data_IF_221237222914
#
_entry.id   IF_221237222914
#
_cell.length_a   1.000
_cell.length_b   1.000
_cell.length_c   1.000
_cell.angle_alpha   90.00
_cell.angle_beta   90.00
_cell.angle_gamma   90.00
#
_symmetry.space_group_name_H-M   'P 1'
#
loop_
_entity.id
_entity.type
_entity.pdbx_description
1 polymer ?
#
# COMPACT_ATOMS: atom_id res chain seq x y z
N UNK A 1 -14.13 15.87 -5.66
CA UNK A 1 -13.41 16.64 -4.82
C UNK A 1 -12.34 16.26 -3.70
N UNK A 2 -11.13 16.38 -3.41
CA UNK A 2 -9.73 15.68 -2.18
C UNK A 2 -10.77 16.74 -1.11
N UNK A 3 -10.49 15.80 0.28
CA UNK A 3 -10.90 15.74 1.77
C UNK A 3 -9.99 17.21 1.74
N UNK A 4 -10.69 18.39 1.98
CA UNK A 4 -10.33 19.92 2.88
C UNK A 4 -8.87 19.39 3.50
N UNK A 5 -8.91 18.15 4.54
CA UNK A 5 -7.65 18.16 5.18
C UNK A 5 -6.54 17.66 4.86
N UNK A 6 -6.94 17.47 3.50
CA UNK A 6 -5.35 16.64 2.68
C UNK A 6 -5.34 17.99 1.83
N UNK A 7 -6.60 18.49 1.00
CA UNK A 7 -6.34 19.93 0.49
C UNK A 7 -5.02 21.16 1.35
N UNK A 8 -5.94 21.43 2.73
CA UNK A 8 -4.63 22.30 3.08
C UNK A 8 -3.66 21.96 3.65
N UNK A 9 -3.45 20.40 3.72
CA UNK A 9 -1.74 19.72 4.26
C UNK A 9 -0.97 19.88 2.82
N UNK A 10 -1.75 19.65 1.70
CA UNK A 10 -0.70 19.60 0.44
C UNK A 10 -0.47 21.21 -0.28
N UNK A 11 -1.56 21.54 -0.29
CA UNK A 11 -1.78 22.84 -1.33
C UNK A 11 -2.24 24.13 -0.21
N UNK A 12 -1.86 23.89 0.62
CA UNK A 12 -2.20 25.30 2.12
C UNK A 12 -3.52 26.04 2.11
N UNK A 13 -4.46 25.57 1.43
CA UNK A 13 -5.48 25.91 1.66
C UNK A 13 -6.92 24.95 1.26
N UNK A 14 -8.11 24.25 1.80
CA UNK A 14 -9.23 23.25 1.70
C UNK A 14 -9.29 23.28 0.14
N UNK A 15 -9.41 24.63 -0.67
CA UNK A 15 -9.71 24.58 -1.66
C UNK A 15 -8.66 24.90 -2.77
N UNK A 16 -7.51 25.02 -2.86
CA UNK A 16 -6.41 25.12 -3.53
C UNK A 16 -5.73 24.09 -4.45
N UNK A 17 -6.21 22.64 -4.39
CA UNK A 17 -5.94 21.39 -5.21
C UNK A 17 -6.69 21.75 -6.26
N UNK A 18 -5.80 21.40 -7.14
CA UNK A 18 -6.89 20.91 -8.47
C UNK A 18 -6.60 19.11 -8.38
N UNK A 19 -8.23 18.45 -8.33
CA UNK A 19 -7.70 16.86 -8.64
C UNK A 19 -7.62 16.48 -9.87
N UNK A 20 -7.79 17.34 -10.94
CA UNK A 20 -6.67 16.71 -11.92
C UNK A 20 -5.57 17.34 -12.54
N UNK A 21 -4.96 17.99 -11.85
CA UNK A 21 -3.85 18.76 -11.64
C UNK A 21 -2.45 17.73 -11.07
N UNK A 22 -1.65 18.03 -11.69
CA UNK A 22 -0.30 17.05 -11.30
C UNK A 22 0.66 18.13 -10.29
N UNK A 23 0.62 18.15 -9.20
CA UNK A 23 1.20 19.06 -8.11
C UNK A 23 3.18 19.08 -8.39
N UNK A 24 3.93 18.07 -8.68
CA UNK A 24 4.66 17.31 -8.43
C UNK A 24 5.35 16.83 -9.73
N UNK A 25 4.59 17.29 -10.88
CA UNK A 25 5.00 16.66 -12.42
C UNK A 25 5.21 15.35 -12.60
N UNK A 26 4.32 14.44 -11.79
CA UNK A 26 4.14 13.34 -12.39
C UNK A 26 3.20 13.14 -13.34
N UNK A 27 3.33 11.71 -13.70
CA UNK A 27 2.17 11.16 -14.10
C UNK A 27 0.30 11.21 -13.62
N UNK A 28 0.58 10.90 -12.29
CA UNK A 28 -0.35 10.54 -11.08
C UNK A 28 -1.17 12.12 -10.70
N UNK A 29 -2.53 12.19 -11.06
CA UNK A 29 -3.22 13.74 -10.56
C UNK A 29 -3.47 13.20 -9.05
N UNK A 30 -3.47 14.44 -8.89
CA UNK A 30 -3.57 14.74 -7.65
C UNK A 30 -4.70 13.78 -6.66
N UNK A 31 -5.55 13.96 -7.27
CA UNK A 31 -6.62 12.86 -6.76
C UNK A 31 -6.41 11.56 -6.82
N UNK A 32 -5.39 11.27 -7.81
CA UNK A 32 -5.17 9.56 -7.53
C UNK A 32 -3.96 9.41 -6.44
N UNK A 33 -3.12 10.41 -6.23
CA UNK A 33 -2.72 10.65 -4.89
C UNK A 33 -3.15 10.56 -4.00
N UNK A 34 -3.98 10.96 -3.77
CA UNK A 34 -5.08 11.18 -2.66
C UNK A 34 -5.36 9.66 -2.61
N UNK A 35 -5.72 9.21 -3.25
CA UNK A 35 -6.53 7.46 -3.58
C UNK A 35 -5.34 6.87 -3.02
N UNK A 36 -4.19 7.06 -3.34
CA UNK A 36 -2.83 6.09 -3.28
C UNK A 36 -2.12 6.24 -2.03
N UNK A 37 -2.29 7.09 -1.07
CA UNK A 37 -2.02 8.31 -0.30
C UNK A 37 -0.29 8.22 -0.30
N UNK A 38 -0.24 8.96 -1.56
CA UNK A 38 1.01 9.43 -1.90
C UNK A 38 1.02 11.03 -1.66
N UNK A 39 1.94 11.79 -1.37
CA UNK A 39 2.20 13.24 -1.50
C UNK A 39 2.55 13.71 -2.84
N UNK A 40 1.29 14.87 -3.20
CA UNK A 40 1.45 15.06 -4.99
C UNK A 40 2.32 16.74 -4.53
N UNK A 41 3.18 16.21 -3.96
CA UNK A 41 4.23 17.66 -4.26
C UNK A 41 5.35 16.93 -4.15
N UNK A 42 5.18 15.51 -4.36
CA UNK A 42 7.01 14.64 -4.56
C UNK A 42 6.35 13.52 -6.03
N UNK A 43 7.10 13.62 -6.60
CA UNK A 43 6.53 12.53 -7.56
C UNK A 43 7.44 11.85 -7.81
N UNK A 44 8.35 11.08 -6.50
CA UNK A 44 8.83 10.30 -6.34
C UNK A 44 8.12 9.42 -5.09
N UNK A 45 6.99 10.19 -4.78
CA UNK A 45 6.25 9.25 -3.54
C UNK A 45 5.64 8.28 -4.34
N UNK A 46 5.38 6.90 -3.68
CA UNK A 46 4.41 5.72 -4.72
C UNK A 46 4.26 4.76 -3.54
N UNK A 47 3.46 4.16 -3.22
CA UNK A 47 3.05 3.03 -2.30
C UNK A 47 4.24 1.52 -2.78
N UNK A 48 5.01 1.72 -1.99
CA UNK A 48 5.42 0.58 -2.37
C UNK A 48 6.44 -0.34 -1.44
N UNK A 49 6.34 -1.74 -1.71
CA UNK A 49 7.41 -2.50 -0.85
C UNK A 49 8.80 -2.40 -0.48
N UNK A 50 9.44 -2.02 0.70
CA UNK A 50 10.37 -1.30 0.80
C UNK A 50 11.72 -2.44 1.03
N UNK A 51 10.94 -3.28 2.00
CA UNK A 51 11.41 -4.64 2.80
C UNK A 51 11.05 -5.89 2.48
N UNK A 52 11.64 -7.01 2.49
CA UNK A 52 10.98 -8.15 2.01
C UNK A 52 11.61 -9.56 3.19
N UNK A 53 11.15 -9.61 4.20
CA UNK A 53 12.03 -10.76 4.76
C UNK A 53 11.22 -12.54 5.04
N UNK A 54 11.69 -13.32 4.81
CA UNK A 54 11.06 -14.75 5.32
C UNK A 54 11.64 -15.67 5.90
N UNK A 55 10.88 -16.15 7.04
CA UNK A 55 11.40 -17.39 7.82
C UNK A 55 10.74 -18.60 7.66
N UNK A 56 11.55 -19.47 6.75
CA UNK A 56 11.47 -20.65 7.00
C UNK A 56 11.13 -22.10 8.41
N UNK A 57 9.79 -22.61 8.31
CA UNK A 57 9.41 -23.11 9.54
C UNK A 57 8.90 -24.95 8.92
N UNK A 58 9.18 -25.53 9.70
CA UNK A 58 8.67 -27.19 9.45
C UNK A 58 7.78 -27.18 7.81
N UNK A 59 7.03 -26.60 8.34
CA UNK A 59 5.18 -26.90 7.62
C UNK A 59 4.51 -25.48 6.71
N UNK A 60 5.23 -24.41 7.33
CA UNK A 60 4.96 -23.01 7.01
C UNK A 60 6.59 -22.76 6.22
N UNK A 61 6.18 -20.98 5.25
CA UNK A 61 7.09 -19.82 4.98
C UNK A 61 6.37 -18.62 5.45
N UNK A 62 6.74 -17.95 6.84
CA UNK A 62 6.25 -16.32 7.14
C UNK A 62 6.79 -15.44 6.20
N UNK A 63 5.72 -14.62 5.70
CA UNK A 63 6.73 -13.57 4.94
C UNK A 63 6.22 -12.03 5.55
N UNK A 64 7.57 -11.26 5.77
CA UNK A 64 7.57 -10.14 6.43
C UNK A 64 7.76 -8.96 5.33
N UNK A 65 6.82 -8.31 5.34
CA UNK A 65 6.64 -7.48 4.45
C UNK A 65 6.63 -5.87 4.82
N UNK A 66 7.48 -5.02 4.70
CA UNK A 66 7.99 -3.82 4.55
C UNK A 66 7.47 -2.68 3.74
N UNK A 67 6.18 -1.52 4.08
CA UNK A 67 6.02 -0.54 3.47
C UNK A 67 5.50 0.93 4.43
N UNK A 68 5.84 2.01 3.48
CA UNK A 68 5.39 2.87 4.06
C UNK A 68 3.75 3.00 4.01
N UNK A 69 3.39 3.80 5.21
CA UNK A 69 2.37 4.22 5.63
C UNK A 69 1.91 5.53 5.98
N UNK A 70 0.53 5.91 6.23
CA UNK A 70 -0.32 6.94 6.22
C UNK A 70 -0.45 6.55 7.99
N UNK A 71 -0.60 7.10 8.95
CA UNK A 71 -1.30 7.24 9.97
C UNK A 71 -3.13 7.43 9.97
N UNK A 72 -3.46 7.93 8.55
CA UNK A 72 -4.75 8.05 8.64
C UNK A 72 -5.79 7.24 7.33
N UNK A 73 -4.70 5.88 6.94
CA UNK A 73 -5.27 4.54 6.56
C UNK A 73 -4.91 3.40 7.21
N UNK A 74 -5.68 2.26 6.25
CA UNK A 74 -5.37 1.39 7.11
C UNK A 74 -5.09 0.01 5.61
N UNK A 75 -3.91 -0.59 6.05
CA UNK A 75 -3.80 -1.21 4.54
C UNK A 75 -3.01 -3.08 5.50
N UNK A 76 -3.50 -4.11 4.20
CA UNK A 76 -3.01 -5.43 4.55
C UNK A 76 -1.88 -5.60 3.40
N UNK A 77 -1.36 -6.89 3.61
CA UNK A 77 -0.91 -7.37 2.69
C UNK A 77 -1.35 -8.60 2.14
N UNK A 78 -1.58 -8.94 0.34
CA UNK A 78 -2.09 -9.90 0.07
C UNK A 78 -1.07 -10.64 -1.13
N UNK A 79 -1.21 -11.92 -1.36
CA UNK A 79 -0.32 -12.72 -1.95
C UNK A 79 -1.23 -13.39 -2.73
N UNK A 80 -0.22 -13.54 -4.03
CA UNK A 80 -1.21 -14.65 -5.16
C UNK A 80 0.19 -15.92 -5.51
N UNK A 81 -0.59 -16.96 -5.49
CA UNK A 81 0.12 -17.82 -5.78
C UNK A 81 -0.57 -18.27 -6.93
N UNK A 82 0.50 -19.46 -8.03
CA UNK A 82 -0.53 -20.06 -8.79
C UNK A 82 -1.61 -21.39 -8.51
N UNK A 83 -2.85 -21.46 -8.94
CA UNK A 83 -3.09 -20.70 -10.43
C UNK A 83 -3.52 -19.19 -10.49
N UNK A 84 -3.45 -18.50 -9.15
CA UNK A 84 -4.07 -17.35 -8.18
C UNK A 84 -3.72 -16.24 -9.24
N UNK A 85 -2.30 -16.09 -9.50
CA UNK A 85 -1.51 -15.40 -10.28
C UNK A 85 -1.76 -14.72 -11.95
N UNK A 86 -2.55 -15.98 -12.64
CA UNK A 86 -3.54 -16.02 -13.79
C UNK A 86 -5.30 -15.75 -14.08
N UNK A 87 -5.46 -15.82 -12.91
CA UNK A 87 -6.63 -15.51 -12.70
C UNK A 87 -7.30 -13.98 -12.22
N UNK A 88 -6.21 -13.69 -11.59
CA UNK A 88 -6.26 -12.63 -10.26
C UNK A 88 -6.79 -12.57 -9.31
N UNK A 89 -6.55 -13.79 -8.68
CA UNK A 89 -6.96 -14.50 -7.34
C UNK A 89 -5.86 -14.64 -6.71
N UNK A 90 -6.49 -12.87 -5.43
CA UNK A 90 -5.20 -12.66 -4.49
C UNK A 90 -5.97 -13.01 -2.97
N UNK A 91 -5.13 -13.51 -2.22
CA UNK A 91 -5.82 -14.17 -1.36
C UNK A 91 -4.86 -13.04 -0.05
N UNK A 92 -6.26 -12.47 1.09
CA UNK A 92 -5.45 -11.78 1.96
C UNK A 92 -4.61 -12.66 2.72
N UNK A 93 -3.59 -11.72 3.16
CA UNK A 93 -2.68 -12.34 4.27
C UNK A 93 -3.08 -12.90 5.30
N UNK A 94 -2.52 -12.92 6.52
CA UNK A 94 -2.43 -13.36 7.26
C UNK A 94 -3.02 -12.67 8.44
N UNK A 95 -2.60 -11.39 8.42
CA UNK A 95 -2.76 -9.81 9.30
C UNK A 95 -4.33 -9.06 7.92
N UNK A 96 -5.21 -8.85 9.21
CA UNK A 96 -6.36 -8.05 8.38
C UNK A 96 -5.98 -6.59 7.91
N UNK A 97 -6.99 -5.97 7.97
CA UNK A 97 -6.43 -4.61 7.56
C UNK A 97 -5.80 -3.92 9.21
N UNK A 98 -4.91 -3.22 9.11
CA UNK A 98 -3.70 -2.60 10.15
C UNK A 98 -4.04 -1.36 9.71
N UNK A 99 -4.18 -0.58 11.46
CA UNK A 99 -3.81 1.10 11.34
C UNK A 99 -2.36 1.67 10.70
N UNK A 100 -1.93 2.09 9.91
CA UNK A 100 -0.55 2.50 9.33
C UNK A 100 -0.03 3.48 10.32
N UNK A 101 1.25 3.61 10.64
CA UNK A 101 1.97 4.51 11.51
C UNK A 101 2.38 5.77 11.23
N UNK A 102 1.67 6.00 9.79
CA UNK A 102 2.64 7.80 9.37
C UNK A 102 4.46 7.07 9.07
N UNK A 103 4.86 6.22 9.28
CA UNK A 103 6.93 5.75 8.69
C UNK A 103 6.36 4.56 7.68
N UNK A 104 7.19 3.74 8.06
CA UNK A 104 7.37 2.32 7.45
C UNK A 104 6.71 1.37 8.71
N UNK A 105 5.46 0.44 7.61
CA UNK A 105 5.26 -0.79 8.88
C UNK A 105 5.56 -2.26 7.95
N UNK A 106 5.64 -2.73 9.18
CA UNK A 106 5.41 -3.98 8.71
C UNK A 106 4.69 -5.22 8.71
N UNK A 107 4.24 -6.06 8.06
CA UNK A 107 2.87 -6.82 7.58
C UNK A 107 3.00 -8.13 7.25
N UNK A 108 2.52 -8.64 7.91
CA UNK A 108 2.95 -10.45 7.91
C UNK A 108 2.14 -11.55 7.21
N UNK A 109 2.20 -12.40 6.20
CA UNK A 109 1.50 -13.36 5.92
C UNK A 109 2.58 -14.51 5.84
N UNK A 110 1.37 -15.65 5.97
CA UNK A 110 2.11 -17.16 6.00
C UNK A 110 1.64 -18.01 4.37
N UNK A 111 2.77 -18.51 4.02
CA UNK A 111 2.57 -19.45 2.97
C UNK A 111 2.99 -20.65 3.57
N UNK A 112 1.86 -22.12 3.35
CA UNK A 112 2.27 -23.17 3.74
C UNK A 112 3.21 -23.61 2.61
N UNK A 113 3.64 -24.90 2.79
CA UNK A 113 4.73 -25.94 2.06
C UNK A 113 4.21 -26.32 0.48
N UNK A 114 2.71 -25.92 0.59
CA UNK A 114 1.96 -26.08 -0.81
C UNK A 114 2.84 -25.34 -1.84
N UNK A 115 2.47 -24.13 -1.50
CA UNK A 115 3.31 -23.00 -2.33
C UNK A 115 4.77 -22.02 -2.36
N UNK A 116 5.06 -22.95 -3.72
CA UNK A 116 6.49 -22.74 -4.34
C UNK A 116 6.53 -21.91 -4.66
N UNK A 117 5.37 -20.77 -4.61
CA UNK A 117 6.04 -19.06 -4.74
C UNK A 117 5.09 -17.84 -4.46
N UNK A 118 5.10 -16.87 -4.43
CA UNK A 118 3.88 -16.63 -4.37
C UNK A 118 4.36 -14.95 -5.09
N UNK A 119 3.59 -14.27 -5.60
CA UNK A 119 3.70 -12.56 -5.37
C UNK A 119 3.17 -12.03 -4.30
N UNK A 120 3.29 -10.56 -3.78
CA UNK A 120 3.05 -9.95 -2.32
C UNK A 120 2.20 -8.25 -3.36
N UNK A 121 1.32 -8.05 -2.79
CA UNK A 121 1.33 -6.71 -2.94
C UNK A 121 0.85 -6.00 -1.90
N UNK A 122 0.44 -4.67 -1.33
CA UNK A 122 0.09 -4.12 -0.07
C UNK A 122 -1.26 -3.09 -1.19
N UNK A 123 -2.35 -3.36 -0.04
CA UNK A 123 -3.54 -2.47 -0.36
C UNK A 123 -4.14 -1.67 0.60
N UNK A 124 -4.13 -0.49 0.01
CA UNK A 124 -4.53 0.59 1.26
C UNK A 124 -6.11 0.99 1.08
N UNK A 125 -6.67 1.31 1.91
CA UNK A 125 -7.87 1.89 2.53
C UNK A 125 -8.01 2.89 3.42
N UNK A 126 -9.08 3.81 2.98
CA UNK A 126 -9.33 4.65 3.99
C UNK A 126 -10.18 3.87 4.89
N UNK A 127 -10.38 4.16 6.60
CA UNK A 127 -11.19 3.47 7.49
C UNK A 127 -12.09 2.96 7.34
#
# INVERSE_FOLDING_TARGET
GMPDGWENRYFGSPTAGDPAGHGDDDTAPNLDEFNGDTDPTDGTSYLRIVGMETFDFLVFRVAEVTFPSSAYRQYRVEHANAPGLVTNGWTAGTSGYEEGTGGDMDSVDILFTDVTGALFRVRGKLP
#
